data_IF_884042537260
#
_entry.id   IF_884042537260
#
_cell.length_a   1.000
_cell.length_b   1.000
_cell.length_c   1.000
_cell.angle_alpha   90.00
_cell.angle_beta   90.00
_cell.angle_gamma   90.00
#
_symmetry.space_group_name_H-M   'P 1'
#
loop_
_entity.id
_entity.type
_entity.pdbx_description
1 polymer ?
#
# COMPACT_ATOMS: atom_id res chain seq x y z
N UNK A 1 27.81 -8.89 19.72
CA UNK A 1 27.73 -8.37 18.82
C UNK A 1 27.11 -9.03 17.45
N UNK A 2 25.94 -10.13 17.66
CA UNK A 2 25.27 -11.05 17.11
C UNK A 2 23.69 -10.73 16.87
N UNK A 3 23.05 -9.83 16.95
CA UNK A 3 21.35 -9.21 17.24
C UNK A 3 20.74 -9.77 16.02
N UNK A 4 21.15 -9.45 14.78
CA UNK A 4 20.83 -9.11 13.48
C UNK A 4 20.40 -10.61 12.60
N UNK A 5 21.51 -11.57 13.04
CA UNK A 5 21.82 -12.92 12.59
C UNK A 5 20.95 -14.20 13.26
N UNK A 6 20.27 -13.82 14.00
CA UNK A 6 19.77 -15.08 15.24
C UNK A 6 18.17 -14.90 14.84
N UNK A 7 17.97 -13.94 14.35
CA UNK A 7 16.00 -13.95 13.94
C UNK A 7 15.98 -13.84 12.79
N UNK A 8 16.81 -13.85 11.64
CA UNK A 8 17.14 -13.83 10.21
C UNK A 8 16.40 -14.50 9.61
N UNK A 9 15.14 -14.50 9.76
CA UNK A 9 14.05 -15.35 8.52
C UNK A 9 14.19 -14.94 6.90
N UNK A 10 15.02 -15.57 6.18
CA UNK A 10 14.42 -15.69 4.57
C UNK A 10 13.19 -14.97 4.64
N UNK A 11 12.45 -15.89 4.73
CA UNK A 11 11.11 -15.93 4.51
C UNK A 11 10.47 -14.69 4.65
N UNK A 12 10.82 -13.36 5.70
CA UNK A 12 10.27 -12.22 6.43
C UNK A 12 11.19 -11.20 5.10
N UNK A 13 12.13 -11.17 4.24
CA UNK A 13 12.61 -10.81 3.34
C UNK A 13 11.49 -11.30 2.18
N UNK A 14 11.11 -12.07 1.34
CA UNK A 14 10.18 -12.53 0.71
C UNK A 14 8.54 -11.62 0.91
N UNK A 15 8.62 -11.88 1.94
CA UNK A 15 7.15 -12.06 2.40
C UNK A 15 7.39 -9.85 2.53
N UNK A 16 8.35 -9.30 3.20
CA UNK A 16 8.16 -7.79 2.47
C UNK A 16 7.98 -7.48 0.99
N UNK A 17 8.60 -8.21 0.18
CA UNK A 17 9.07 -8.06 -0.79
C UNK A 17 7.65 -8.20 -1.27
N UNK A 18 6.64 -8.74 -1.38
CA UNK A 18 5.34 -9.63 -1.83
C UNK A 18 4.64 -8.58 -1.66
N UNK A 19 4.22 -8.39 -0.10
CA UNK A 19 3.47 -6.70 0.34
C UNK A 19 3.75 -5.81 -0.55
N UNK A 20 4.83 -5.38 -0.19
CA UNK A 20 5.46 -3.97 -1.12
C UNK A 20 5.30 -3.93 -2.35
N UNK A 21 5.23 -4.72 -3.57
CA UNK A 21 4.45 -5.05 -4.68
C UNK A 21 2.93 -4.83 -4.17
N UNK A 22 2.78 -5.53 -3.76
CA UNK A 22 0.84 -5.37 -3.78
C UNK A 22 0.16 -3.67 -2.98
N UNK A 23 1.26 -3.51 -2.26
CA UNK A 23 0.70 -1.96 -2.20
C UNK A 23 0.78 -0.71 -2.96
N UNK A 24 2.20 -1.41 -3.82
CA UNK A 24 2.67 -0.31 -4.64
C UNK A 24 1.43 -0.50 -6.08
N UNK A 25 0.75 -1.84 -6.28
CA UNK A 25 -0.22 -1.83 -7.43
C UNK A 25 -1.13 -0.98 -7.07
N UNK A 26 -1.68 -1.24 -5.39
CA UNK A 26 -2.43 -0.75 -4.97
C UNK A 26 -2.56 1.13 -4.97
N UNK A 27 -1.79 1.51 -4.56
CA UNK A 27 -1.56 2.80 -4.34
C UNK A 27 -1.86 2.97 -5.60
N UNK A 28 -1.04 2.99 -6.81
CA UNK A 28 -1.23 3.40 -8.54
C UNK A 28 -2.52 3.22 -8.72
N UNK A 29 -3.14 2.07 -8.68
CA UNK A 29 -4.27 2.07 -9.12
C UNK A 29 -5.28 2.98 -8.46
N UNK A 30 -5.53 3.30 -7.32
CA UNK A 30 -6.23 3.78 -6.31
C UNK A 30 -6.23 5.63 -7.09
N UNK A 31 -4.78 5.76 -7.09
CA UNK A 31 -4.45 7.39 -7.42
C UNK A 31 -4.70 7.53 -9.25
N UNK A 32 -4.22 6.64 -10.02
CA UNK A 32 -4.74 6.93 -11.71
C UNK A 32 -6.38 6.83 -11.34
N UNK A 33 -7.31 5.90 -10.42
CA UNK A 33 -8.71 6.30 -10.48
C UNK A 33 -9.22 7.48 -10.27
N UNK A 34 -9.06 7.91 -8.66
CA UNK A 34 -9.53 9.43 -8.64
C UNK A 34 -8.35 10.30 -9.56
N UNK A 35 -7.32 10.30 -10.33
CA UNK A 35 -6.91 11.22 -11.16
C UNK A 35 -7.91 11.18 -12.50
N UNK A 36 -7.91 9.81 -13.03
CA UNK A 36 -8.72 10.28 -14.13
C UNK A 36 -9.93 10.84 -14.16
N UNK A 37 -10.89 10.39 -13.55
CA UNK A 37 -12.27 10.74 -12.78
C UNK A 37 -12.46 12.23 -12.28
N UNK A 38 -10.88 12.89 -12.14
CA UNK A 38 -10.83 14.24 -11.86
C UNK A 38 -11.36 14.92 -12.60
N UNK A 39 -12.49 15.91 -12.65
CA UNK A 39 -12.99 16.99 -13.85
C UNK A 39 -13.00 18.17 -12.80
N UNK A 40 -12.54 19.25 -13.42
CA UNK A 40 -12.67 20.70 -12.53
C UNK A 40 -11.20 21.36 -12.71
N UNK A 41 -11.25 22.13 -11.99
CA UNK A 41 -9.98 23.67 -11.80
C UNK A 41 -9.36 22.74 -11.11
N UNK A 42 -7.58 23.37 -10.75
CA UNK A 42 -6.89 23.41 -9.82
C UNK A 42 -7.25 22.83 -8.49
N UNK A 43 -8.51 23.68 -8.00
CA UNK A 43 -8.49 23.11 -6.24
C UNK A 43 -9.37 21.90 -6.09
N UNK A 44 -10.40 21.60 -7.77
CA UNK A 44 -10.80 19.95 -7.13
C UNK A 44 -10.11 18.65 -7.50
N UNK A 45 -8.55 19.15 -8.53
CA UNK A 45 -7.75 18.51 -8.71
C UNK A 45 -6.91 18.08 -6.78
N UNK A 46 -6.46 19.51 -6.22
CA UNK A 46 -6.12 19.22 -4.95
C UNK A 46 -6.69 18.42 -4.36
N UNK A 47 -8.33 18.57 -4.06
CA UNK A 47 -9.30 17.52 -3.03
C UNK A 47 -9.73 16.57 -3.76
N UNK A 48 -9.44 16.29 -5.16
CA UNK A 48 -9.64 14.73 -5.48
C UNK A 48 -7.96 13.97 -5.04
N UNK A 49 -6.69 14.58 -5.16
CA UNK A 49 -5.30 14.17 -4.84
C UNK A 49 -5.33 13.96 -2.95
N UNK A 50 -5.81 14.43 -2.21
CA UNK A 50 -6.17 14.45 -0.75
C UNK A 50 -7.30 12.67 -0.66
N UNK A 51 -8.07 13.24 -1.44
CA UNK A 51 -9.18 12.08 -1.68
C UNK A 51 -8.76 10.50 -1.75
N UNK A 52 -7.89 10.76 -2.63
CA UNK A 52 -6.79 9.73 -3.61
C UNK A 52 -6.19 8.88 -2.34
N UNK A 53 -5.20 9.62 -1.71
CA UNK A 53 -4.30 9.17 -0.60
C UNK A 53 -5.30 8.65 0.71
N UNK A 54 -6.43 9.10 0.63
CA UNK A 54 -7.13 8.32 1.92
C UNK A 54 -7.45 7.02 1.52
N UNK A 55 -8.42 7.41 0.69
CA UNK A 55 -8.81 6.05 -0.35
C UNK A 55 -7.37 5.06 -0.30
N UNK A 56 -6.65 5.20 -0.87
CA UNK A 56 -5.04 4.64 -0.50
C UNK A 56 -4.88 3.60 0.68
N UNK A 57 -4.59 4.59 1.62
CA UNK A 57 -4.33 4.00 2.85
C UNK A 57 -5.58 3.04 3.50
N UNK A 58 -6.69 3.76 3.46
CA UNK A 58 -7.21 2.61 3.97
C UNK A 58 -7.79 0.81 3.21
N UNK A 59 -7.75 1.02 2.18
CA UNK A 59 -7.24 -0.29 1.18
C UNK A 59 -6.32 -0.91 1.63
N UNK A 60 -4.73 -0.18 1.46
CA UNK A 60 -3.71 -0.85 2.26
C UNK A 60 -3.90 -1.16 3.52
N UNK A 61 -4.64 -0.92 4.52
CA UNK A 61 -4.37 -0.91 5.97
C UNK A 61 -5.24 -2.39 5.62
N UNK A 62 -6.50 -2.63 4.99
CA UNK A 62 -7.32 -3.61 4.42
C UNK A 62 -6.46 -4.61 3.87
N UNK A 63 -5.77 -4.63 3.27
CA UNK A 63 -4.72 -5.36 1.81
C UNK A 63 -3.63 -5.44 2.94
N UNK A 64 -3.39 -5.37 4.01
CA UNK A 64 -2.16 -5.50 4.85
C UNK A 64 -2.94 -7.07 6.17
N UNK A 65 -4.09 -6.54 6.37
CA UNK A 65 -4.58 -6.99 7.60
C UNK A 65 -4.88 -8.92 6.71
N UNK A 66 -4.85 -8.49 5.28
CA UNK A 66 -5.30 -10.09 4.67
C UNK A 66 -4.34 -10.35 4.51
N UNK A 67 -3.06 -9.53 3.93
CA UNK A 67 -2.06 -10.75 3.51
C UNK A 67 -1.46 -11.11 4.92
N UNK A 68 -1.17 -10.56 5.87
CA UNK A 68 -0.61 -10.96 7.04
C UNK A 68 -1.24 -12.02 7.58
N UNK A 69 -2.74 -12.19 7.63
CA UNK A 69 -3.65 -13.30 8.16
C UNK A 69 -3.24 -14.55 7.37
N UNK A 70 -3.10 -14.37 5.50
CA UNK A 70 -2.66 -15.52 4.58
C UNK A 70 -1.46 -16.03 4.64
N UNK A 71 -0.36 -14.89 5.34
CA UNK A 71 0.78 -15.40 5.07
C UNK A 71 1.72 -15.81 6.49
N UNK A 72 1.09 -15.55 7.61
CA UNK A 72 1.61 -15.94 8.99
C UNK A 72 0.56 -15.82 10.04
N UNK A 73 -0.72 -16.07 9.54
CA UNK A 73 -1.98 -17.13 9.88
C UNK A 73 -2.02 -18.20 9.69
#
# INVERSE_FOLDING_TARGET
>A
EYGMQIDFNAFDVTYALIKTCVFALIISSVSAYHGYFTSGGALEVGRSSTKAVVYAVVIVMVANLLLTQMLLG
#
